data_IF_022781319289
#
_entry.id   IF_022781319289
#
_cell.length_a   1.000
_cell.length_b   1.000
_cell.length_c   1.000
_cell.angle_alpha   90.00
_cell.angle_beta   90.00
_cell.angle_gamma   90.00
#
_symmetry.space_group_name_H-M   'P 1'
#
loop_
_entity.id
_entity.type
_entity.pdbx_description
1 polymer ?
#
# COMPACT_ATOMS: atom_id res chain seq x y z
N UNK A 1 -30.35 -4.64 24.07
CA UNK A 1 -29.47 -5.43 22.88
C UNK A 1 -29.68 -4.69 22.02
N UNK A 2 -30.10 -5.32 20.43
CA UNK A 2 -30.32 -4.47 19.49
C UNK A 2 -29.13 -5.55 18.14
N UNK A 3 -29.54 -5.20 16.98
CA UNK A 3 -28.98 -6.15 15.52
C UNK A 3 -28.63 -5.04 14.80
N UNK A 4 -27.16 -5.35 14.45
CA UNK A 4 -26.46 -4.77 13.46
C UNK A 4 -27.28 -5.08 12.07
N UNK A 5 -27.91 -4.71 11.38
CA UNK A 5 -28.22 -5.05 10.18
C UNK A 5 -27.60 -4.63 8.72
N UNK A 6 -26.72 -4.08 8.48
CA UNK A 6 -25.30 -3.72 8.03
C UNK A 6 -24.34 -4.07 7.41
N UNK A 7 -24.08 -4.29 6.19
CA UNK A 7 -22.66 -5.01 5.94
C UNK A 7 -22.68 -6.39 4.95
N UNK A 8 -21.35 -6.51 4.37
CA UNK A 8 -20.74 -7.39 3.64
C UNK A 8 -21.83 -8.83 3.87
N UNK A 9 -21.99 -9.95 4.97
CA UNK A 9 -22.58 -10.59 4.88
C UNK A 9 -24.20 -11.07 4.66
N UNK A 10 -24.80 -9.98 4.40
CA UNK A 10 -26.32 -9.72 3.89
C UNK A 10 -26.17 -9.16 2.84
N UNK A 11 -25.56 -8.44 2.48
CA UNK A 11 -25.55 -8.48 0.95
C UNK A 11 -24.91 -9.54 0.04
N UNK A 12 -23.98 -10.07 0.20
CA UNK A 12 -23.12 -11.48 -0.08
C UNK A 12 -24.59 -12.70 -0.09
N UNK A 13 -25.15 -12.74 0.95
CA UNK A 13 -26.06 -13.58 0.98
C UNK A 13 -27.43 -13.26 0.13
N UNK A 14 -28.23 -12.16 0.27
CA UNK A 14 -28.86 -11.98 -0.70
C UNK A 14 -28.59 -11.79 -2.30
N UNK A 15 -27.35 -11.14 -2.64
CA UNK A 15 -26.60 -11.66 -4.22
C UNK A 15 -26.61 -13.42 -4.45
N UNK A 16 -26.20 -14.22 -3.20
CA UNK A 16 -26.33 -15.54 -3.81
C UNK A 16 -27.51 -16.15 -3.98
N UNK A 17 -28.97 -15.67 -3.46
CA UNK A 17 -29.98 -16.05 -2.82
C UNK A 17 -30.52 -15.66 -4.47
N UNK A 18 -30.27 -14.71 -4.76
CA UNK A 18 -31.14 -14.18 -6.28
C UNK A 18 -30.13 -14.54 -7.59
N UNK A 19 -28.93 -14.38 -7.13
CA UNK A 19 -28.14 -15.44 -8.36
C UNK A 19 -27.61 -14.11 -9.17
N UNK A 20 -27.30 -12.96 -8.42
CA UNK A 20 -26.90 -11.72 -9.27
C UNK A 20 -25.84 -11.38 -8.40
N UNK A 21 -25.16 -10.17 -9.24
CA UNK A 21 -23.73 -9.82 -8.75
C UNK A 21 -23.97 -8.17 -8.03
N UNK A 22 -23.50 -7.36 -7.65
CA UNK A 22 -23.28 -6.04 -7.41
C UNK A 22 -23.26 -5.42 -8.73
N UNK A 23 -23.13 -5.92 -10.36
CA UNK A 23 -23.02 -4.90 -10.82
C UNK A 23 -24.44 -5.16 -11.92
N UNK A 24 -25.36 -5.88 -11.37
CA UNK A 24 -26.68 -6.26 -11.76
C UNK A 24 -27.74 -5.14 -10.92
N UNK A 25 -27.14 -4.51 -9.95
CA UNK A 25 -27.98 -4.01 -9.15
C UNK A 25 -28.21 -2.25 -9.57
N UNK A 26 -29.73 -1.82 -10.12
CA UNK A 26 -29.64 -0.75 -11.17
C UNK A 26 -29.28 -0.48 -12.10
N UNK A 27 -28.79 -1.71 -12.58
CA UNK A 27 -27.86 -1.75 -14.04
C UNK A 27 -29.02 -2.51 -15.05
N UNK A 28 -30.23 -1.42 -15.30
CA UNK A 28 -31.03 -1.38 -16.87
C UNK A 28 -30.62 -2.29 -17.77
N UNK A 29 -28.74 -2.18 -18.41
CA UNK A 29 -28.60 -3.26 -19.45
C UNK A 29 -28.46 -4.88 -19.17
N UNK A 30 -28.65 -4.93 -17.61
CA UNK A 30 -28.04 -6.24 -17.10
C UNK A 30 -29.58 -7.21 -17.47
N UNK A 31 -29.32 -7.87 -17.97
CA UNK A 31 -30.24 -9.19 -17.93
C UNK A 31 -31.02 -10.12 -16.29
N UNK A 32 -30.47 -9.30 -15.29
CA UNK A 32 -30.99 -9.58 -14.20
C UNK A 32 -30.63 -8.42 -12.96
N UNK A 33 -31.09 -7.72 -14.12
CA UNK A 33 -31.87 -6.03 -13.50
C UNK A 33 -32.64 -6.39 -11.94
N UNK A 34 -32.07 -5.73 -11.03
CA UNK A 34 -33.10 -5.48 -9.76
C UNK A 34 -33.00 -3.81 -9.57
N UNK A 35 -33.50 -3.88 -9.38
CA UNK A 35 -33.33 -2.15 -8.53
C UNK A 35 -33.15 -1.82 -7.00
N UNK A 36 -32.94 -0.86 -6.68
CA UNK A 36 -32.11 -0.50 -5.46
C UNK A 36 -33.22 -0.88 -4.43
N UNK A 37 -34.25 -0.57 -4.83
CA UNK A 37 -35.67 -0.56 -3.92
C UNK A 37 -35.40 -2.20 -3.41
N UNK A 38 -35.61 -2.87 -4.71
CA UNK A 38 -35.84 -4.55 -4.62
C UNK A 38 -35.17 -5.00 -3.90
N UNK A 39 -33.72 -4.52 -4.48
CA UNK A 39 -32.55 -5.02 -3.38
C UNK A 39 -32.61 -5.03 -1.55
N UNK A 40 -32.38 -3.63 -1.28
CA UNK A 40 -32.74 -3.32 -0.02
C UNK A 40 -33.66 -3.81 0.55
N UNK A 41 -34.76 -4.17 0.19
CA UNK A 41 -35.81 -4.78 0.74
C UNK A 41 -35.85 -6.41 1.10
N UNK A 42 -35.06 -7.24 -0.15
CA UNK A 42 -34.47 -8.45 0.29
C UNK A 42 -33.61 -8.46 0.97
N UNK A 43 -32.66 -7.22 1.64
CA UNK A 43 -31.53 -7.17 2.52
C UNK A 43 -32.15 -7.11 3.99
N UNK A 44 -33.11 -6.21 3.93
CA UNK A 44 -34.36 -6.36 4.87
C UNK A 44 -34.89 -7.60 5.47
N UNK A 45 -35.27 -8.41 4.83
CA UNK A 45 -35.89 -10.19 4.69
C UNK A 45 -35.31 -10.65 5.49
N UNK A 46 -33.97 -10.67 4.92
CA UNK A 46 -32.87 -11.84 4.88
C UNK A 46 -32.42 -11.05 6.23
N UNK A 47 -32.16 -10.05 6.90
CA UNK A 47 -30.96 -9.85 8.17
C UNK A 47 -31.92 -10.65 9.27
N UNK A 48 -33.23 -10.17 9.02
CA UNK A 48 -33.99 -9.94 9.86
C UNK A 48 -34.73 -11.67 10.35
N UNK A 49 -34.37 -12.50 9.44
CA UNK A 49 -34.65 -13.68 9.21
C UNK A 49 -34.25 -15.17 10.48
N UNK A 50 -33.21 -14.82 11.20
CA UNK A 50 -33.17 -15.56 12.39
C UNK A 50 -33.32 -14.73 13.81
N UNK A 51 -34.08 -13.74 13.80
CA UNK A 51 -33.98 -13.02 15.00
C UNK A 51 -34.81 -13.78 16.32
N UNK A 52 -35.83 -14.53 15.87
CA UNK A 52 -36.57 -15.46 17.22
C UNK A 52 -35.92 -16.60 17.74
N UNK A 53 -34.46 -17.30 16.52
CA UNK A 53 -34.08 -18.34 17.00
C UNK A 53 -32.97 -17.60 18.06
N UNK A 54 -32.23 -16.42 17.63
CA UNK A 54 -31.28 -15.32 18.43
C UNK A 54 -31.93 -14.87 19.72
N UNK A 55 -33.12 -14.93 19.81
CA UNK A 55 -34.47 -14.02 21.03
C UNK A 55 -34.13 -15.83 21.96
N UNK A 56 -34.12 -16.53 21.34
CA UNK A 56 -34.64 -17.93 22.26
C UNK A 56 -33.10 -18.91 23.04
N UNK A 57 -32.44 -18.31 22.00
CA UNK A 57 -30.79 -18.52 22.45
C UNK A 57 -30.16 -17.67 23.30
N UNK A 58 -30.58 -16.68 23.07
CA UNK A 58 -30.44 -15.47 24.50
C UNK A 58 -31.15 -15.64 26.14
N UNK A 59 -32.37 -16.32 25.56
CA UNK A 59 -33.15 -16.33 26.77
C UNK A 59 -32.56 -17.73 27.54
N UNK A 60 -32.09 -19.01 26.89
CA UNK A 60 -31.67 -20.18 27.33
C UNK A 60 -30.67 -20.30 27.62
N UNK A 61 -29.48 -19.28 27.64
CA UNK A 61 -27.89 -18.96 27.72
C UNK A 61 -28.27 -18.22 29.20
N UNK A 62 -29.28 -17.38 29.59
CA UNK A 62 -29.41 -16.72 30.66
C UNK A 62 -29.19 -15.31 30.57
N UNK A 63 -28.67 -15.15 29.25
CA UNK A 63 -27.80 -13.67 28.96
C UNK A 63 -29.26 -12.23 29.57
N UNK A 64 -28.78 -11.73 30.21
CA UNK A 64 -30.35 -10.83 31.13
C UNK A 64 -29.90 -9.69 30.20
N UNK A 65 -30.73 -9.16 28.94
CA UNK A 65 -30.71 -8.09 28.30
C UNK A 65 -32.35 -8.15 28.19
N UNK A 66 -32.47 -6.92 27.82
CA UNK A 66 -34.50 -6.34 27.43
C UNK A 66 -33.85 -6.35 25.43
N UNK A 67 -34.60 -7.77 25.45
CA UNK A 67 -35.13 -8.24 24.06
C UNK A 67 -36.14 -7.76 23.54
N UNK A 68 -37.50 -7.36 24.43
CA UNK A 68 -38.45 -6.40 24.16
C UNK A 68 -38.12 -5.40 23.18
N UNK A 69 -37.45 -4.33 23.31
CA UNK A 69 -36.89 -3.05 22.88
C UNK A 69 -35.74 -2.96 22.14
N UNK A 70 -35.23 -3.52 21.23
CA UNK A 70 -33.84 -3.88 20.85
C UNK A 70 -34.03 -2.29 19.74
N UNK A 71 -32.43 -1.79 19.91
CA UNK A 71 -32.39 -1.14 19.04
C UNK A 71 -32.19 -1.96 17.12
N UNK A 72 -32.36 -1.12 16.04
CA UNK A 72 -32.10 -1.88 14.70
C UNK A 72 -31.63 -0.98 13.70
N UNK A 73 -30.49 -1.32 13.56
CA UNK A 73 -29.57 -0.15 12.98
C UNK A 73 -29.93 0.14 11.47
N UNK A 74 -30.99 -0.48 10.92
CA UNK A 74 -31.56 0.28 9.76
C UNK A 74 -33.15 1.09 10.05
N UNK A 75 -33.36 1.05 11.43
CA UNK A 75 -34.12 1.98 11.66
C UNK A 75 -34.12 3.49 11.59
N UNK A 76 -34.60 4.06 11.23
CA UNK A 76 -34.78 6.13 11.02
C UNK A 76 -34.19 6.79 12.11
N UNK A 77 -35.01 5.98 13.44
CA UNK A 77 -35.00 6.34 14.83
C UNK A 77 -33.14 6.59 15.37
N UNK A 78 -32.91 5.17 15.14
CA UNK A 78 -31.11 4.95 14.75
C UNK A 78 -30.12 5.69 14.15
N UNK A 79 -30.67 5.73 12.77
CA UNK A 79 -30.10 6.65 11.92
C UNK A 79 -30.15 8.05 12.05
N UNK A 80 -30.96 8.45 12.18
CA UNK A 80 -30.83 9.95 12.53
C UNK A 80 -30.15 10.33 14.20
N UNK A 81 -29.99 9.96 15.12
CA UNK A 81 -29.47 9.45 16.70
C UNK A 81 -28.07 9.70 16.06
N UNK A 82 -27.61 8.44 14.74
CA UNK A 82 -26.26 8.42 14.66
C UNK A 82 -25.95 9.98 13.97
N UNK A 83 -26.66 10.27 12.92
CA UNK A 83 -26.80 11.43 12.15
C UNK A 83 -26.03 12.27 12.86
N UNK A 84 -27.41 12.87 14.07
CA UNK A 84 -26.97 13.82 15.13
C UNK A 84 -25.65 14.28 15.73
N UNK A 85 -25.31 12.69 15.93
CA UNK A 85 -23.65 12.86 16.54
C UNK A 85 -22.79 13.16 15.79
N UNK A 86 -22.51 12.45 14.61
CA UNK A 86 -21.71 12.83 13.64
C UNK A 86 -21.96 13.89 13.28
N UNK A 87 -23.00 15.02 13.25
CA UNK A 87 -22.91 16.20 13.05
C UNK A 87 -22.45 17.13 14.41
N UNK A 88 -22.58 16.62 15.41
CA UNK A 88 -21.70 17.53 16.86
C UNK A 88 -20.21 17.42 15.99
N UNK A 89 -19.61 16.20 15.82
CA UNK A 89 -18.28 15.72 15.77
C UNK A 89 -17.98 16.91 14.57
N UNK A 90 -18.68 16.83 13.49
CA UNK A 90 -18.29 17.86 12.29
C UNK A 90 -17.76 19.25 12.33
N UNK A 91 -19.35 19.87 13.57
CA UNK A 91 -18.83 21.02 14.14
C UNK A 91 -17.97 21.26 15.05
N UNK A 92 -17.30 20.01 15.68
CA UNK A 92 -15.97 20.45 16.28
C UNK A 92 -14.96 20.31 15.19
N UNK A 93 -14.78 20.66 14.21
CA UNK A 93 -13.65 19.79 13.32
C UNK A 93 -13.07 18.47 13.48
N UNK A 94 -13.75 17.78 14.56
CA UNK A 94 -13.29 16.14 14.53
C UNK A 94 -13.72 15.42 13.87
N UNK A 95 -14.28 15.86 12.63
CA UNK A 95 -14.40 14.97 12.12
C UNK A 95 -14.29 15.86 10.34
N UNK A 96 -13.60 15.17 9.29
CA UNK A 96 -13.30 15.38 7.96
C UNK A 96 -12.60 14.16 7.19
N UNK A 97 -12.76 14.75 5.86
CA UNK A 97 -12.52 13.74 4.88
C UNK A 97 -11.11 13.50 4.59
N UNK A 98 -10.50 12.33 4.70
CA UNK A 98 -9.24 12.20 4.88
C UNK A 98 -9.00 10.68 3.49
N UNK A 99 -7.58 10.51 3.87
CA UNK A 99 -7.46 9.05 2.99
C UNK A 99 -6.80 8.21 4.26
N UNK A 100 -6.87 6.39 4.26
CA UNK A 100 -6.54 5.69 4.63
C UNK A 100 -6.18 4.62 3.76
N UNK A 101 -5.26 3.73 4.40
CA UNK A 101 -4.62 2.32 3.42
C UNK A 101 -5.61 1.64 4.09
N UNK A 102 -6.42 0.53 2.99
CA UNK A 102 -7.50 -0.39 3.63
C UNK A 102 -6.78 -1.83 2.97
N UNK A 103 -7.20 -2.62 2.66
CA UNK A 103 -7.13 -3.91 1.80
C UNK A 103 -8.65 -4.02 1.11
N UNK A 104 -8.16 -4.06 -0.15
CA UNK A 104 -10.09 -4.16 -0.57
C UNK A 104 -9.73 -5.28 -1.74
N UNK A 105 -11.03 -5.82 -1.28
CA UNK A 105 -11.29 -7.04 -2.19
C UNK A 105 -12.31 -6.80 -3.58
N UNK A 106 -11.43 -7.11 -4.57
CA UNK A 106 -11.83 -7.28 -6.07
C UNK A 106 -12.93 -8.15 -6.07
N UNK A 107 -12.96 -9.12 -5.69
CA UNK A 107 -14.38 -9.97 -5.75
C UNK A 107 -15.47 -9.68 -5.04
N UNK A 108 -15.45 -8.79 -3.93
CA UNK A 108 -16.21 -8.39 -2.35
C UNK A 108 -16.79 -7.36 -3.26
N UNK A 109 -15.96 -6.40 -3.82
CA UNK A 109 -15.83 -4.49 -4.47
C UNK A 109 -16.19 -3.92 -3.02
N UNK A 110 -15.52 -4.44 -1.98
CA UNK A 110 -15.37 -3.60 -0.91
C UNK A 110 -14.04 -3.49 -0.05
N UNK A 111 -13.32 -2.73 0.32
CA UNK A 111 -12.86 -2.82 1.74
C UNK A 111 -12.77 -3.88 2.94
N UNK A 112 -11.73 -4.42 3.45
CA UNK A 112 -12.22 -5.33 4.46
C UNK A 112 -11.83 -4.67 5.74
N UNK A 113 -12.28 -4.76 6.59
CA UNK A 113 -12.13 -4.48 8.37
C UNK A 113 -10.81 -4.84 8.51
N UNK A 114 -9.73 -4.77 9.86
CA UNK A 114 -9.48 -5.40 10.58
C UNK A 114 -9.80 -6.70 11.52
N UNK A 115 -10.91 -6.87 11.45
CA UNK A 115 -11.56 -7.87 12.14
C UNK A 115 -11.93 -9.39 11.20
N UNK A 116 -12.17 -8.74 9.71
CA UNK A 116 -12.51 -9.85 8.86
C UNK A 116 -11.00 -10.32 8.35
N UNK A 117 -10.21 -9.49 8.53
CA UNK A 117 -8.62 -9.99 8.13
C UNK A 117 -8.22 -11.06 9.54
N UNK A 118 -8.96 -11.02 10.31
CA UNK A 118 -8.02 -12.07 11.47
C UNK A 118 -9.23 -13.22 11.66
N UNK A 119 -10.26 -13.48 11.00
CA UNK A 119 -10.70 -14.41 11.21
C UNK A 119 -10.06 -16.10 10.63
N UNK A 120 -9.88 -17.06 11.30
CA UNK A 120 -9.43 -18.60 10.95
C UNK A 120 -9.73 -18.56 9.56
N UNK A 121 -8.60 -19.09 9.18
CA UNK A 121 -8.41 -19.61 7.71
C UNK A 121 -8.47 -18.64 6.98
N UNK A 122 -8.53 -17.29 7.00
CA UNK A 122 -8.12 -15.67 6.03
C UNK A 122 -7.05 -15.75 5.09
N UNK A 123 -6.19 -16.46 5.71
CA UNK A 123 -4.76 -16.73 4.79
C UNK A 123 -4.49 -17.92 4.90
N UNK A 124 -4.06 -17.84 3.55
CA UNK A 124 -3.42 -19.49 2.47
C UNK A 124 -2.10 -19.38 2.08
N UNK A 125 -1.71 -20.14 2.00
CA UNK A 125 -0.05 -20.06 0.94
C UNK A 125 0.02 -19.81 0.07
N UNK A 126 0.05 -18.81 -1.23
CA UNK A 126 -0.19 -19.03 -2.34
C UNK A 126 1.60 -18.51 -2.98
N UNK A 127 1.55 -19.14 -4.27
CA UNK A 127 2.61 -19.02 -5.00
C UNK A 127 2.62 -17.76 -5.93
N UNK A 128 3.26 -17.09 -5.48
CA UNK A 128 3.31 -15.89 -6.61
C UNK A 128 4.90 -15.32 -7.18
N UNK A 129 4.82 -14.27 -7.93
CA UNK A 129 5.68 -13.92 -8.62
C UNK A 129 6.63 -13.04 -7.40
N UNK A 130 7.92 -12.83 -7.16
CA UNK A 130 8.66 -11.79 -6.87
C UNK A 130 9.39 -10.66 -7.57
N UNK A 131 9.94 -9.94 -7.78
CA UNK A 131 10.49 -8.83 -8.65
C UNK A 131 11.81 -8.49 -7.57
N UNK A 132 13.20 -8.01 -8.26
CA UNK A 132 14.22 -7.29 -7.60
C UNK A 132 14.32 -6.30 -8.85
N UNK A 133 14.39 -5.41 -8.75
CA UNK A 133 14.17 -3.72 -9.15
C UNK A 133 15.10 -3.19 -9.27
N UNK A 134 15.78 -2.99 -10.35
CA UNK A 134 17.08 -1.50 -10.26
C UNK A 134 16.71 -0.62 -10.36
N UNK A 135 17.13 0.36 -9.49
CA UNK A 135 16.75 1.98 -9.21
C UNK A 135 18.44 2.62 -9.20
N UNK A 136 18.81 3.04 -11.39
CA UNK A 136 19.89 4.22 -11.45
C UNK A 136 20.21 5.20 -10.16
N UNK A 137 20.96 5.16 -9.43
CA UNK A 137 21.50 6.25 -8.39
C UNK A 137 22.10 7.40 -9.49
N UNK A 138 21.74 8.44 -8.86
CA UNK A 138 21.71 9.92 -9.75
C UNK A 138 23.24 10.64 -8.99
N UNK A 139 22.84 10.47 -7.82
CA UNK A 139 23.98 11.19 -7.44
C UNK A 139 25.38 9.79 -6.55
N UNK A 140 25.84 8.93 -7.47
CA UNK A 140 26.78 8.21 -6.77
C UNK A 140 28.25 8.41 -6.53
N UNK A 141 28.66 7.45 -5.83
CA UNK A 141 29.90 7.49 -5.07
C UNK A 141 31.10 7.58 -5.86
N UNK A 142 32.15 8.14 -6.25
CA UNK A 142 33.06 7.99 -7.34
C UNK A 142 33.46 6.16 -7.81
N UNK A 143 33.82 5.66 -6.35
CA UNK A 143 34.05 4.26 -6.81
C UNK A 143 32.89 3.49 -7.14
N UNK A 144 31.57 3.72 -7.22
CA UNK A 144 30.66 3.27 -7.74
C UNK A 144 30.38 3.34 -9.08
N UNK A 145 30.74 3.98 -9.66
CA UNK A 145 31.08 4.70 -10.94
C UNK A 145 31.97 4.11 -11.86
N UNK A 146 32.98 3.21 -11.54
CA UNK A 146 34.00 2.87 -11.95
C UNK A 146 33.99 1.33 -12.82
N UNK A 147 32.61 0.37 -12.77
CA UNK A 147 32.19 -0.40 -13.07
C UNK A 147 31.07 -0.46 -13.63
N UNK A 148 30.37 0.69 -14.53
CA UNK A 148 29.01 0.66 -15.21
C UNK A 148 27.99 1.50 -14.22
N UNK A 149 27.12 1.63 -14.74
CA UNK A 149 25.91 2.23 -13.76
C UNK A 149 25.44 1.54 -12.00
N UNK A 150 25.44 2.79 -11.07
CA UNK A 150 25.28 2.06 -9.79
C UNK A 150 23.57 2.14 -9.89
N UNK A 151 23.26 0.96 -9.18
CA UNK A 151 21.89 0.88 -9.13
C UNK A 151 21.26 0.65 -7.37
N UNK A 152 20.39 1.15 -6.87
CA UNK A 152 20.27 0.45 -5.53
C UNK A 152 18.97 -0.71 -6.31
N UNK A 153 19.14 -2.21 -5.24
CA UNK A 153 18.38 -3.24 -5.31
C UNK A 153 17.45 -3.15 -4.37
N UNK A 154 16.00 -3.51 -4.69
CA UNK A 154 15.13 -3.41 -3.83
C UNK A 154 14.20 -4.52 -4.29
N UNK A 155 14.02 -5.86 -3.78
CA UNK A 155 12.98 -6.79 -3.58
C UNK A 155 11.53 -7.00 -3.34
N UNK A 156 10.83 -6.82 -4.03
CA UNK A 156 9.35 -6.85 -3.55
C UNK A 156 8.38 -8.53 -4.10
N UNK A 157 7.38 -8.21 -3.21
CA UNK A 157 6.66 -9.69 -3.35
C UNK A 157 5.35 -9.13 -4.37
N UNK A 158 4.65 -7.95 -4.35
CA UNK A 158 4.08 -7.06 -4.78
C UNK A 158 4.55 -5.93 -5.79
N UNK A 159 5.00 -6.65 -7.17
CA UNK A 159 5.55 -5.80 -8.39
C UNK A 159 4.59 -4.71 -8.99
N UNK A 160 3.04 -4.91 -8.67
CA UNK A 160 2.19 -4.28 -9.31
C UNK A 160 2.33 -2.84 -8.56
N UNK A 161 2.96 -2.68 -7.56
CA UNK A 161 3.04 -1.56 -6.80
C UNK A 161 4.27 -0.49 -6.81
N UNK A 162 4.91 -1.24 -7.81
CA UNK A 162 6.71 -0.45 -8.18
C UNK A 162 6.29 1.33 -9.22
N UNK A 163 4.71 0.97 -9.64
CA UNK A 163 4.47 2.21 -10.38
C UNK A 163 4.11 3.53 -9.56
N UNK A 164 4.06 3.09 -8.22
CA UNK A 164 3.23 4.00 -7.55
C UNK A 164 4.71 4.56 -6.35
N UNK A 165 6.18 3.59 -6.88
CA UNK A 165 7.51 4.12 -5.92
C UNK A 165 7.92 5.26 -5.67
N UNK A 166 7.78 6.05 -4.63
CA UNK A 166 8.27 7.37 -4.29
C UNK A 166 9.51 7.46 -3.65
N UNK A 167 9.85 6.62 -2.41
CA UNK A 167 11.36 6.02 -2.29
C UNK A 167 11.78 4.83 -2.01
N UNK A 168 12.86 4.65 -1.38
CA UNK A 168 13.60 3.76 -1.30
C UNK A 168 13.67 3.47 0.06
N UNK A 169 13.65 2.65 1.20
CA UNK A 169 13.67 2.66 2.35
C UNK A 169 15.21 1.76 2.78
N UNK A 170 15.80 1.97 3.60
CA UNK A 170 17.29 1.48 4.22
C UNK A 170 17.12 0.98 5.70
N UNK A 171 17.59 0.33 6.65
CA UNK A 171 17.76 0.38 8.19
C UNK A 171 18.90 0.69 8.25
N UNK A 172 18.82 2.07 9.11
CA UNK A 172 20.12 2.90 9.76
C UNK A 172 21.01 2.05 10.15
N UNK A 173 20.77 1.16 10.97
CA UNK A 173 21.83 -0.26 11.37
C UNK A 173 22.53 -1.40 10.76
N UNK A 174 22.15 -1.12 9.88
CA UNK A 174 22.20 -1.72 8.82
C UNK A 174 23.28 -1.67 7.54
N UNK A 175 24.12 -2.71 7.41
CA UNK A 175 25.82 -2.58 6.39
C UNK A 175 25.29 -3.22 5.40
N UNK A 176 25.33 -1.84 4.24
CA UNK A 176 24.93 -2.44 3.20
C UNK A 176 26.52 -2.43 2.17
N UNK A 177 26.50 -3.21 1.11
CA UNK A 177 27.66 -3.32 0.16
C UNK A 177 27.52 -2.72 -1.08
N UNK A 178 28.48 -1.76 -1.57
CA UNK A 178 28.56 -1.87 -2.96
C UNK A 178 29.19 -2.75 -4.04
N UNK A 179 28.22 -3.86 -4.69
CA UNK A 179 28.90 -4.69 -5.58
C UNK A 179 29.29 -4.43 -7.08
N UNK A 180 30.61 -4.38 -7.26
CA UNK A 180 30.56 -4.64 -9.19
C UNK A 180 30.50 -6.18 -9.67
N UNK A 181 29.26 -6.02 -10.59
CA UNK A 181 29.22 -7.21 -11.33
C UNK A 181 28.38 -6.97 -13.22
N UNK A 182 27.89 -8.01 -12.80
CA UNK A 182 27.41 -7.85 -14.51
C UNK A 182 25.78 -8.08 -14.13
N UNK A 183 25.16 -7.53 -15.12
CA UNK A 183 23.41 -7.99 -14.75
C UNK A 183 23.65 -9.28 -16.04
N UNK A 184 22.76 -10.41 -15.55
CA UNK A 184 22.95 -11.45 -15.94
C UNK A 184 21.98 -11.97 -16.81
N UNK A 185 20.95 -10.98 -17.32
CA UNK A 185 20.02 -10.73 -18.81
C UNK A 185 20.67 -9.82 -19.78
N UNK A 186 21.51 -9.07 -19.40
CA UNK A 186 21.43 -7.99 -20.75
C UNK A 186 23.17 -8.24 -20.79
N UNK A 187 24.16 -8.75 -19.91
CA UNK A 187 25.83 -8.58 -19.60
C UNK A 187 26.34 -7.18 -19.49
N UNK A 188 25.41 -5.91 -19.35
CA UNK A 188 26.23 -5.06 -18.43
C UNK A 188 26.40 -5.32 -17.28
N UNK A 189 27.77 -3.85 -17.20
CA UNK A 189 28.10 -3.78 -16.24
C UNK A 189 27.74 -2.89 -15.41
N UNK A 190 27.61 -3.62 -14.25
CA UNK A 190 27.11 -2.97 -13.16
C UNK A 190 27.51 -2.30 -12.06
N UNK A 191 27.56 -1.78 -10.79
CA UNK A 191 27.72 -1.45 -9.23
C UNK A 191 26.15 -1.84 -8.72
N UNK A 192 26.13 -2.86 -7.65
CA UNK A 192 24.75 -2.93 -7.18
C UNK A 192 24.92 -2.96 -5.51
N UNK A 193 23.76 -1.76 -4.84
CA UNK A 193 23.84 -1.81 -3.20
C UNK A 193 23.17 -2.75 -2.84
N UNK A 194 23.29 -3.50 -2.03
CA UNK A 194 22.81 -4.49 -1.12
C UNK A 194 23.26 -4.55 -0.16
N UNK A 195 22.24 -5.09 0.82
CA UNK A 195 22.73 -5.28 2.59
C UNK A 195 23.76 -6.70 2.76
N UNK A 196 24.56 -6.47 3.25
CA UNK A 196 25.71 -7.35 3.42
C UNK A 196 25.21 -8.99 3.85
N UNK A 197 24.18 -8.85 4.72
CA UNK A 197 23.89 -10.16 5.14
C UNK A 197 23.22 -11.34 3.85
N UNK A 198 22.74 -10.55 3.03
CA UNK A 198 21.70 -10.48 1.83
C UNK A 198 22.76 -10.94 0.38
N UNK A 199 23.99 -10.36 0.91
CA UNK A 199 24.78 -10.94 -0.41
C UNK A 199 24.77 -12.06 -0.95
N UNK A 200 25.44 -13.08 -0.33
CA UNK A 200 24.78 -14.35 -0.57
C UNK A 200 23.49 -15.13 -1.11
N UNK A 201 22.39 -14.49 -0.97
CA UNK A 201 21.06 -14.95 -1.46
C UNK A 201 21.43 -14.45 -3.33
N UNK A 202 22.25 -13.22 -3.63
CA UNK A 202 21.76 -12.83 -5.09
C UNK A 202 23.82 -13.28 -5.50
N UNK A 203 24.63 -13.68 -4.95
CA UNK A 203 26.31 -13.77 -5.43
C UNK A 203 26.47 -15.29 -4.85
N UNK A 204 26.77 -15.93 -5.65
CA UNK A 204 27.78 -17.08 -5.09
C UNK A 204 28.81 -17.24 -4.90
N UNK A 205 29.50 -17.47 -3.74
CA UNK A 205 31.13 -17.60 -2.79
C UNK A 205 31.80 -17.42 -3.96
N UNK A 206 31.76 -18.56 -5.14
CA UNK A 206 33.02 -18.58 -5.85
C UNK A 206 32.58 -17.38 -6.74
N UNK A 207 31.84 -16.64 -7.39
CA UNK A 207 31.65 -15.17 -8.19
C UNK A 207 33.01 -13.81 -7.47
N UNK A 208 33.16 -14.34 -6.06
CA UNK A 208 34.20 -13.34 -5.68
C UNK A 208 35.73 -13.21 -5.95
N UNK A 209 35.66 -14.32 -6.49
CA UNK A 209 37.30 -14.71 -7.19
C UNK A 209 37.26 -14.90 -8.34
N UNK A 210 35.89 -15.13 -8.87
CA UNK A 210 36.30 -15.04 -10.25
C UNK A 210 36.47 -14.25 -10.89
N UNK A 211 37.95 -14.16 -12.34
CA UNK A 211 37.63 -12.55 -13.24
C UNK A 211 36.77 -12.47 -13.68
N UNK A 212 36.83 -10.85 -13.38
CA UNK A 212 35.32 -10.21 -13.86
C UNK A 212 35.41 -10.55 -15.55
N UNK A 213 36.76 -9.97 -16.40
CA UNK A 213 36.87 -9.79 -17.67
C UNK A 213 36.57 -11.12 -18.33
N UNK A 214 36.46 -12.57 -17.55
CA UNK A 214 36.09 -13.43 -18.27
C UNK A 214 34.37 -14.57 -17.95
N UNK A 215 33.75 -13.11 -18.26
CA UNK A 215 32.18 -13.57 -17.65
C UNK A 215 31.51 -13.37 -19.06
N UNK A 216 30.54 -14.44 -19.51
CA UNK A 216 30.13 -14.37 -20.61
C UNK A 216 28.58 -14.77 -20.42
N UNK A 217 27.50 -14.36 -21.01
CA UNK A 217 26.19 -14.48 -21.34
C UNK A 217 25.86 -15.58 -20.90
N UNK A 218 25.57 -16.55 -19.55
CA UNK A 218 24.55 -17.97 -19.26
C UNK A 218 25.98 -18.17 -18.43
N UNK A 219 26.83 -17.76 -18.19
CA UNK A 219 27.41 -18.35 -16.97
C UNK A 219 27.14 -18.52 -15.58
N UNK A 220 26.59 -19.88 -15.07
CA UNK A 220 25.98 -20.27 -13.87
C UNK A 220 26.77 -19.14 -12.73
N UNK A 221 28.01 -18.93 -12.73
CA UNK A 221 28.69 -17.69 -11.97
C UNK A 221 28.81 -16.48 -12.21
N UNK A 222 28.09 -15.58 -11.95
CA UNK A 222 28.62 -14.37 -12.38
C UNK A 222 29.38 -13.70 -11.24
N UNK A 223 30.64 -13.02 -11.60
CA UNK A 223 31.84 -12.61 -10.80
C UNK A 223 31.50 -11.27 -10.36
N UNK A 224 32.03 -10.90 -9.37
CA UNK A 224 31.70 -10.03 -8.68
C UNK A 224 32.99 -9.04 -7.20
N UNK A 225 32.96 -7.86 -7.53
CA UNK A 225 33.85 -7.25 -6.21
C UNK A 225 33.21 -6.32 -5.57
N UNK A 226 33.30 -6.33 -4.03
CA UNK A 226 32.79 -5.83 -2.98
C UNK A 226 34.02 -4.60 -3.26
N UNK A 227 33.30 -3.27 -3.50
CA UNK A 227 34.35 -1.88 -3.47
C UNK A 227 33.91 -0.66 -2.68
N UNK A 228 32.92 -0.80 -1.70
CA UNK A 228 32.25 -0.35 -0.60
C UNK A 228 31.96 -0.92 0.27
N UNK A 229 31.85 -0.57 1.61
CA UNK A 229 31.16 -0.30 2.84
C UNK A 229 30.15 0.43 3.43
N UNK A 230 28.83 0.79 3.78
CA UNK A 230 28.35 1.62 4.37
C UNK A 230 26.89 1.43 5.02
N UNK A 231 27.45 2.03 6.27
CA UNK A 231 26.00 2.04 6.90
C UNK A 231 24.89 2.40 5.73
N UNK A 232 23.45 2.66 6.47
CA UNK A 232 22.00 2.82 6.26
C UNK A 232 22.39 4.84 6.14
N UNK A 233 22.39 5.02 7.41
CA UNK A 233 22.71 6.14 7.25
C UNK A 233 23.70 7.21 6.44
N UNK A 234 24.59 6.70 5.72
CA UNK A 234 25.57 6.80 4.80
C UNK A 234 25.23 7.46 3.74
N UNK A 235 23.89 6.48 3.51
CA UNK A 235 22.86 6.14 2.15
C UNK A 235 21.88 7.32 2.27
N UNK A 236 21.64 7.75 3.20
CA UNK A 236 20.12 8.91 3.35
C UNK A 236 20.33 9.95 2.35
N UNK A 237 19.51 10.30 1.90
CA UNK A 237 19.43 11.16 0.72
C UNK A 237 19.39 11.08 -0.10
N UNK A 238 20.13 10.18 -0.84
CA UNK A 238 21.13 9.88 -2.05
C UNK A 238 19.89 9.75 -2.84
N UNK A 239 19.63 10.07 -4.14
CA UNK A 239 18.92 10.07 -5.00
C UNK A 239 18.90 8.95 -6.08
N UNK A 240 17.79 8.82 -6.63
CA UNK A 240 17.64 7.47 -7.71
C UNK A 240 16.17 7.99 -8.87
N UNK A 241 16.57 7.76 -9.88
CA UNK A 241 15.57 7.73 -11.46
C UNK A 241 14.57 7.23 -10.62
N UNK A 242 13.50 7.78 -11.03
CA UNK A 242 11.90 7.08 -11.63
C UNK A 242 12.02 5.89 -12.05
N UNK A 243 11.67 5.12 -11.47
CA UNK A 243 11.56 3.51 -12.25
C UNK A 243 10.58 3.98 -13.06
N UNK A 244 9.49 4.17 -12.82
CA UNK A 244 8.04 4.38 -14.10
C UNK A 244 7.96 5.65 -14.03
N UNK A 245 8.55 6.45 -14.87
CA UNK A 245 8.24 7.98 -15.51
C UNK A 245 6.55 8.48 -15.95
N UNK A 246 5.65 7.77 -15.49
CA UNK A 246 4.15 7.80 -16.42
C UNK A 246 3.74 9.18 -15.58
N UNK A 247 3.72 9.39 -14.60
CA UNK A 247 2.64 10.32 -13.60
C UNK A 247 4.16 10.80 -12.46
N UNK A 248 3.87 12.28 -12.17
CA UNK A 248 4.76 13.17 -10.87
C UNK A 248 4.23 12.95 -9.84
N UNK A 249 4.67 12.94 -8.77
CA UNK A 249 4.52 12.70 -7.40
C UNK A 249 3.68 14.48 -6.95
N UNK A 250 2.53 14.10 -6.39
CA UNK A 250 1.79 15.32 -5.92
C UNK A 250 0.96 15.07 -4.76
N UNK A 251 1.06 16.11 -4.02
CA UNK A 251 0.34 16.17 -2.94
C UNK A 251 -0.94 16.90 -2.92
N UNK A 252 -2.06 17.21 -2.13
CA UNK A 252 -3.19 18.16 -2.29
C UNK A 252 -3.00 19.20 -1.62
N UNK A 253 -3.14 20.29 -1.84
CA UNK A 253 -3.28 21.30 -1.06
C UNK A 253 -4.45 21.86 -0.64
N UNK A 254 -4.79 21.63 1.05
CA UNK A 254 -6.08 22.07 1.66
C UNK A 254 -6.17 22.29 3.50
N UNK A 255 -6.74 22.45 3.70
CA UNK A 255 -6.58 22.94 5.11
C UNK A 255 -6.18 21.47 5.97
N UNK A 256 -6.52 20.57 5.69
CA UNK A 256 -6.60 19.08 6.33
C UNK A 256 -4.82 18.58 5.76
N UNK A 257 -4.20 19.54 4.30
CA UNK A 257 -2.48 18.88 4.30
C UNK A 257 -2.00 19.43 5.09
N UNK A 258 -0.82 17.87 5.19
CA UNK A 258 0.51 17.61 6.26
C UNK A 258 0.87 19.20 6.05
N UNK A 259 1.37 19.78 7.28
CA UNK A 259 2.09 21.19 7.35
C UNK A 259 3.25 20.89 6.29
N UNK A 260 4.24 19.79 6.46
CA UNK A 260 4.95 20.01 5.20
C UNK A 260 4.36 20.42 3.48
N UNK A 261 3.16 19.89 3.11
CA UNK A 261 2.94 20.02 2.02
C UNK A 261 2.53 21.48 1.58
N UNK A 262 2.34 22.29 3.02
CA UNK A 262 1.59 23.42 2.87
C UNK A 262 2.65 24.71 2.71
N UNK A 263 3.95 24.17 3.67
CA UNK A 263 5.01 25.08 3.37
C UNK A 263 5.77 24.74 2.43
N UNK A 264 5.87 22.92 1.60
CA UNK A 264 6.27 23.49 0.28
C UNK A 264 5.86 24.09 -0.79
N UNK A 265 4.31 24.01 -1.27
CA UNK A 265 3.35 24.70 -2.18
C UNK A 265 3.43 26.10 -1.65
N UNK A 266 3.92 26.27 -0.52
CA UNK A 266 4.21 28.07 0.11
C UNK A 266 5.42 28.50 -0.72
N UNK A 267 6.33 27.58 -0.62
CA UNK A 267 8.15 28.04 -1.40
C UNK A 267 7.90 27.57 -2.50
N UNK A 268 7.37 26.65 -3.32
CA UNK A 268 7.03 26.88 -4.75
C UNK A 268 5.64 26.86 -5.10
N UNK A 269 5.28 28.13 -4.87
CA UNK A 269 4.14 28.61 -5.94
C UNK A 269 4.04 28.11 -7.64
N UNK A 270 4.74 28.52 -7.97
CA UNK A 270 4.56 28.05 -9.79
C UNK A 270 4.72 26.41 -10.05
N UNK A 271 4.99 25.43 -8.84
CA UNK A 271 4.56 24.28 -8.79
C UNK A 271 2.76 23.51 -8.55
N UNK A 272 2.26 24.49 -7.95
CA UNK A 272 0.98 24.97 -7.52
C UNK A 272 0.10 24.65 -9.01
N UNK A 273 -1.02 23.81 -8.83
CA UNK A 273 -1.96 23.82 -9.76
C UNK A 273 -3.33 23.27 -9.40
N UNK A 274 -4.18 23.56 -10.47
CA UNK A 274 -5.75 23.50 -9.71
C UNK A 274 -6.19 21.71 -11.39
N UNK A 275 -6.77 21.09 -10.11
CA UNK A 275 -6.74 19.46 -10.96
C UNK A 275 -8.22 20.14 -12.05
N UNK A 276 -8.28 19.22 -13.30
CA UNK A 276 -9.33 19.63 -14.18
C UNK A 276 -10.93 19.82 -13.77
N UNK A 277 -10.99 18.99 -12.19
CA UNK A 277 -12.45 19.46 -11.89
C UNK A 277 -12.63 20.87 -10.92
N UNK A 278 -11.47 21.61 -11.31
CA UNK A 278 -11.86 23.12 -11.05
C UNK A 278 -11.61 23.51 -9.28
N UNK A 279 -12.01 22.42 -8.13
CA UNK A 279 -11.67 22.57 -7.33
C UNK A 279 -10.42 22.26 -6.24
N UNK A 280 -10.02 21.21 -6.83
CA UNK A 280 -9.01 20.60 -5.99
C UNK A 280 -7.65 21.16 -6.35
N UNK A 281 -6.79 21.73 -5.37
CA UNK A 281 -5.29 22.28 -5.78
C UNK A 281 -4.17 20.94 -5.25
N UNK A 282 -3.37 21.04 -5.97
CA UNK A 282 -2.51 19.91 -5.74
C UNK A 282 -1.39 20.66 -6.19
N UNK A 283 0.08 20.39 -5.68
CA UNK A 283 1.46 20.64 -5.49
C UNK A 283 2.64 19.54 -6.72
N UNK A 284 3.12 19.50 -7.44
CA UNK A 284 4.39 18.71 -7.88
C UNK A 284 5.50 18.61 -6.68
N UNK A 285 6.28 17.48 -6.19
CA UNK A 285 6.86 17.67 -5.29
C UNK A 285 7.74 15.85 -6.11
N UNK A 286 8.05 16.33 -6.70
CA UNK A 286 9.22 15.64 -7.67
C UNK A 286 10.79 15.59 -7.09
N UNK A 287 11.15 16.84 -6.51
CA UNK A 287 12.30 17.41 -5.58
C UNK A 287 12.41 16.88 -4.20
N UNK A 288 11.12 16.28 -3.86
CA UNK A 288 11.20 15.37 -2.22
C UNK A 288 10.73 14.20 -2.14
N UNK A 289 10.93 13.31 -3.72
CA UNK A 289 10.23 12.03 -4.17
C UNK A 289 11.78 11.19 -4.47
N UNK A 290 11.94 9.89 -4.82
CA UNK A 290 12.93 9.13 -5.47
C UNK A 290 14.14 9.71 -4.81
N UNK A 291 14.19 9.32 -3.04
CA UNK A 291 15.54 9.42 -2.46
C UNK A 291 15.66 8.17 -1.77
N UNK A 292 16.47 7.92 -0.96
CA UNK A 292 16.78 7.18 0.30
C UNK A 292 16.40 7.53 2.16
N UNK A 293 15.74 6.98 2.51
CA UNK A 293 15.08 7.13 3.46
C UNK A 293 15.10 5.87 4.73
N UNK A 294 15.74 6.51 5.83
CA UNK A 294 15.59 5.16 6.89
C UNK A 294 14.25 4.76 7.80
N UNK A 295 14.26 3.63 8.18
CA UNK A 295 13.30 2.94 8.25
C UNK A 295 13.59 2.01 9.63
N UNK A 296 13.14 1.66 10.58
CA UNK A 296 14.11 0.59 11.55
C UNK A 296 13.21 -0.43 11.24
N UNK A 297 12.20 -0.57 10.36
CA UNK A 297 11.61 -1.96 10.09
C UNK A 297 12.13 -2.89 9.52
N UNK A 298 13.10 -2.50 8.93
CA UNK A 298 13.57 -2.54 7.26
C UNK A 298 14.57 -4.44 8.17
N UNK A 299 14.33 -5.11 7.68
CA UNK A 299 14.97 -6.80 7.56
C UNK A 299 15.85 -6.93 6.94
N UNK A 300 16.94 -8.01 7.74
CA UNK A 300 17.54 -8.68 6.36
C UNK A 300 17.93 -10.07 6.85
N UNK A 301 16.23 -10.75 6.98
CA UNK A 301 15.45 -12.03 6.60
C UNK A 301 15.83 -12.30 5.23
N UNK A 302 14.77 -11.69 4.91
CA UNK A 302 13.98 -11.79 3.20
C UNK A 302 14.83 -10.64 2.27
N UNK A 303 14.73 -10.37 0.83
CA UNK A 303 14.92 -9.93 0.06
C UNK A 303 16.61 -9.34 -0.25
N UNK A 304 16.74 -7.83 -0.27
CA UNK A 304 17.66 -7.33 -0.39
C UNK A 304 18.47 -6.20 0.76
N UNK A 305 17.66 -6.06 1.86
CA UNK A 305 17.51 -4.78 2.56
C UNK A 305 17.41 -3.41 3.07
N UNK A 306 16.31 -3.90 1.51
CA UNK A 306 16.20 -2.33 0.58
C UNK A 306 14.21 -2.26 0.03
N UNK A 307 14.11 -1.92 1.48
CA UNK A 307 12.88 -2.03 0.75
C UNK A 307 11.99 -0.58 0.21
N UNK A 308 11.03 -0.78 -1.53
CA UNK A 308 10.29 -0.25 -2.00
C UNK A 308 9.28 0.91 -1.09
N UNK A 309 9.10 2.07 -1.31
CA UNK A 309 8.25 2.33 0.01
C UNK A 309 7.27 2.81 -1.48
N UNK A 310 5.61 2.69 -1.71
CA UNK A 310 4.66 3.04 -2.31
C UNK A 310 3.35 2.81 -1.42
N UNK A 311 3.63 4.63 -0.92
CA UNK A 311 2.64 5.01 0.65
C UNK A 311 0.95 5.08 -0.19
N UNK A 312 0.59 5.01 -0.98
CA UNK A 312 -0.81 4.08 -1.90
C UNK A 312 -1.16 2.84 -1.25
N UNK A 313 -0.46 2.24 -0.99
CA UNK A 313 -0.09 0.92 -0.95
C UNK A 313 0.04 0.10 0.55
N UNK A 314 0.79 0.63 1.18
CA UNK A 314 1.22 0.28 2.24
C UNK A 314 0.70 1.30 3.53
N UNK A 315 0.47 0.86 4.96
CA UNK A 315 0.31 1.34 6.15
C UNK A 315 1.44 1.85 6.42
N UNK A 316 2.63 0.85 6.69
CA UNK A 316 4.03 1.43 6.62
C UNK A 316 4.79 1.90 5.98
N UNK A 317 4.46 1.92 4.73
CA UNK A 317 5.12 2.89 3.88
C UNK A 317 4.91 3.97 3.69
N UNK A 318 3.00 4.38 4.16
CA UNK A 318 2.30 5.91 4.00
C UNK A 318 3.13 6.13 5.41
N UNK A 319 3.11 5.77 6.46
CA UNK A 319 3.85 6.29 7.65
C UNK A 319 5.44 6.96 7.29
N UNK A 320 5.93 5.75 7.01
CA UNK A 320 7.49 6.22 6.74
C UNK A 320 7.46 7.38 5.81
N UNK A 321 6.64 7.61 4.49
CA UNK A 321 7.02 8.76 4.17
C UNK A 321 6.65 9.85 4.55
N UNK A 322 5.42 9.99 5.34
CA UNK A 322 5.07 11.35 5.81
C UNK A 322 6.45 11.17 6.89
N UNK A 323 6.90 11.02 7.64
CA UNK A 323 7.71 11.09 8.68
C UNK A 323 8.72 11.54 7.72
N UNK A 324 9.34 11.18 6.82
CA UNK A 324 10.32 11.66 5.54
C UNK A 324 9.64 12.70 4.45
N UNK A 325 8.58 13.21 4.56
CA UNK A 325 8.39 14.30 4.25
C UNK A 325 8.43 13.62 2.23
N UNK A 326 7.71 12.54 1.97
CA UNK A 326 7.46 11.83 0.79
C UNK A 326 6.43 12.14 0.52
N UNK A 327 6.14 12.54 -0.81
CA UNK A 327 4.81 12.69 -1.29
C UNK A 327 4.32 11.47 -1.62
N UNK A 328 2.87 11.17 -1.99
CA UNK A 328 2.49 9.80 -2.54
C UNK A 328 2.45 9.99 -4.38
N UNK A 329 2.06 8.94 -4.92
CA UNK A 329 1.96 9.26 -6.43
C UNK A 329 1.03 8.64 -6.47
N UNK A 330 -0.08 9.01 -6.89
CA UNK A 330 -1.46 7.96 -7.68
C UNK A 330 -1.92 8.14 -8.78
N UNK A 331 -1.85 7.03 -9.21
CA UNK A 331 -1.75 6.13 -10.90
C UNK A 331 -3.03 6.43 -11.13
#
# INVERSE_FOLDING_TARGET
AGWDTHGLPVELGVEKELGITKADIDNKESSKYISVEDYNHKCRENVMKFTAEWRKLTEEMGYFVDLDHPYITYENKYIETLWWLLKQLYSKDLLYKGYTIQPYSPGAGTGLSSHELNQPGCYRDVKDTTCTALFEVLDPKEEWTKWGKPYFMAWTTTPWTLPSNTALCVGPSIKYLAVQTYNAYNDEQMTVIIAEPLLHSYFKAEGSEAPMDDYKHGDKVVPYRVVGEYMGTELEGLHYKQLMPWVKPTAKVDKNSPAFVAEYASAHPEKVFVAENGKDSFVEMEDSAFRIILGDYVTTEDGTGIVHIAPTFGADDAKVAKDARIPSLFL
#
